data_IF_691264741231
#
_entry.id   IF_691264741231
#
_cell.length_a   1.000
_cell.length_b   1.000
_cell.length_c   1.000
_cell.angle_alpha   90.00
_cell.angle_beta   90.00
_cell.angle_gamma   90.00
#
_symmetry.space_group_name_H-M   'P 1'
#
loop_
_entity.id
_entity.type
_entity.pdbx_description
1 polymer ?
#
# COMPACT_ATOMS: atom_id res chain seq x y z
N UNK A 1 49.74 25.57 -57.13
CA UNK A 1 51.07 25.75 -56.06
C UNK A 1 50.81 24.02 -55.69
N UNK A 2 51.26 23.16 -56.55
CA UNK A 2 52.23 21.91 -56.21
C UNK A 2 51.41 21.10 -54.59
N UNK A 3 51.20 19.48 -54.86
CA UNK A 3 51.55 18.55 -55.16
C UNK A 3 51.14 17.43 -54.55
N UNK A 4 49.93 16.45 -55.46
CA UNK A 4 49.76 15.14 -55.46
C UNK A 4 50.56 14.29 -54.74
N UNK A 5 50.09 13.24 -54.38
CA UNK A 5 50.33 12.26 -54.82
C UNK A 5 49.33 10.64 -54.08
N UNK A 6 48.47 9.80 -55.52
CA UNK A 6 48.43 8.48 -55.78
C UNK A 6 48.82 7.49 -54.71
N UNK A 7 48.29 6.38 -55.24
CA UNK A 7 47.51 5.61 -55.80
C UNK A 7 47.24 4.09 -55.59
N UNK A 8 46.66 3.45 -56.12
CA UNK A 8 46.67 2.10 -56.85
C UNK A 8 46.02 0.99 -56.10
N UNK A 9 45.42 0.60 -56.23
CA UNK A 9 44.93 -1.09 -57.09
C UNK A 9 44.35 -2.29 -56.09
N UNK A 10 43.72 -3.32 -56.08
CA UNK A 10 43.42 -4.04 -57.25
C UNK A 10 42.30 -5.45 -57.06
N UNK A 11 41.38 -6.03 -57.86
CA UNK A 11 40.90 -7.35 -57.83
C UNK A 11 40.81 -7.87 -56.89
N UNK A 12 39.50 -8.44 -56.95
CA UNK A 12 38.83 -9.97 -57.70
C UNK A 12 38.63 -10.97 -57.27
N UNK A 13 38.04 -11.66 -56.48
CA UNK A 13 37.92 -13.38 -56.94
C UNK A 13 36.63 -13.75 -56.49
N UNK A 14 35.73 -14.02 -57.64
CA UNK A 14 34.60 -14.95 -57.16
C UNK A 14 34.74 -15.93 -56.57
N UNK A 15 33.45 -16.78 -56.20
CA UNK A 15 33.24 -18.21 -56.11
C UNK A 15 31.90 -18.46 -54.68
N UNK A 16 31.34 -18.41 -55.30
CA UNK A 16 30.06 -19.46 -55.46
C UNK A 16 29.25 -20.47 -54.69
N UNK A 17 28.52 -20.77 -54.37
CA UNK A 17 27.52 -21.82 -54.35
C UNK A 17 27.37 -21.81 -53.10
N UNK A 18 25.85 -22.32 -52.39
CA UNK A 18 25.49 -23.58 -51.90
C UNK A 18 24.83 -23.95 -50.91
N UNK A 19 23.17 -24.04 -50.94
CA UNK A 19 22.60 -24.46 -50.44
C UNK A 19 22.27 -24.50 -48.81
N UNK A 20 21.02 -24.18 -48.27
CA UNK A 20 20.38 -25.32 -47.49
C UNK A 20 20.68 -25.31 -46.06
N UNK A 21 20.63 -25.39 -44.45
CA UNK A 21 20.09 -25.93 -43.92
C UNK A 21 19.43 -25.43 -42.88
N UNK A 22 18.24 -25.85 -42.15
CA UNK A 22 17.56 -25.25 -41.53
C UNK A 22 17.77 -24.80 -39.98
N UNK A 23 17.01 -23.93 -39.12
CA UNK A 23 17.11 -24.70 -37.57
C UNK A 23 17.93 -23.33 -36.93
N UNK A 24 17.29 -22.46 -36.16
CA UNK A 24 16.28 -22.92 -35.02
C UNK A 24 15.46 -21.57 -34.59
N UNK A 25 14.22 -21.90 -34.58
CA UNK A 25 12.91 -20.96 -34.05
C UNK A 25 13.48 -20.80 -32.95
N UNK A 26 14.53 -19.85 -31.87
CA UNK A 26 14.51 -19.70 -30.37
C UNK A 26 12.88 -19.37 -30.03
N UNK A 27 12.79 -20.51 -29.33
CA UNK A 27 11.88 -21.13 -28.87
C UNK A 27 12.27 -20.04 -27.87
N UNK A 28 11.49 -19.11 -27.56
CA UNK A 28 11.57 -17.73 -26.35
C UNK A 28 11.59 -18.92 -25.32
N UNK A 29 12.70 -19.19 -24.68
CA UNK A 29 11.87 -20.41 -23.00
C UNK A 29 11.27 -19.50 -22.37
N UNK A 30 10.20 -19.63 -21.66
CA UNK A 30 9.20 -19.26 -20.73
C UNK A 30 10.35 -18.55 -19.70
N UNK A 31 10.11 -16.91 -19.52
CA UNK A 31 11.14 -16.28 -18.00
C UNK A 31 10.40 -17.23 -17.13
N UNK A 32 11.41 -18.30 -16.59
CA UNK A 32 10.69 -18.47 -15.42
C UNK A 32 11.17 -16.78 -14.31
N UNK A 33 9.87 -16.77 -13.74
CA UNK A 33 9.60 -15.78 -12.73
C UNK A 33 10.48 -15.97 -12.06
N UNK A 34 11.72 -15.05 -11.31
CA UNK A 34 12.14 -14.87 -10.18
C UNK A 34 11.08 -15.02 -9.10
N UNK A 35 11.55 -15.57 -7.92
CA UNK A 35 10.60 -15.40 -6.83
C UNK A 35 10.85 -14.16 -5.89
N UNK A 36 12.01 -13.23 -6.42
CA UNK A 36 11.88 -11.95 -5.65
C UNK A 36 10.85 -11.23 -6.78
N UNK A 37 11.06 -11.17 -7.70
CA UNK A 37 10.04 -10.33 -9.03
C UNK A 37 8.60 -10.93 -8.28
N UNK A 38 8.16 -11.73 -8.71
CA UNK A 38 7.19 -12.28 -8.05
C UNK A 38 6.75 -12.09 -6.66
N UNK A 39 7.00 -11.78 -5.43
CA UNK A 39 7.16 -11.54 -4.35
C UNK A 39 6.98 -9.73 -4.04
N UNK A 40 7.80 -9.44 -4.28
CA UNK A 40 7.94 -7.80 -4.70
C UNK A 40 6.53 -7.08 -5.08
N UNK A 41 6.04 -8.05 -6.11
CA UNK A 41 5.38 -7.55 -7.18
C UNK A 41 4.04 -7.90 -6.48
N UNK A 42 3.60 -9.28 -5.71
CA UNK A 42 2.64 -9.29 -4.76
C UNK A 42 2.43 -8.02 -3.53
N UNK A 43 3.62 -7.84 -3.21
CA UNK A 43 3.63 -6.71 -1.96
C UNK A 43 2.83 -5.30 -2.44
N UNK A 44 3.87 -4.98 -3.72
CA UNK A 44 2.93 -3.70 -4.40
C UNK A 44 1.46 -3.66 -4.96
N UNK A 45 0.94 -5.31 -5.13
CA UNK A 45 -0.74 -5.47 -5.29
C UNK A 45 -1.52 -5.44 -4.54
N UNK A 46 -1.22 -5.71 -2.78
CA UNK A 46 -1.41 -5.69 -1.75
C UNK A 46 -1.47 -4.12 -1.14
N UNK A 47 -0.45 -3.37 -1.25
CA UNK A 47 -0.44 -1.96 -0.61
C UNK A 47 -0.93 -1.26 -1.76
N UNK A 48 -1.74 -1.32 -2.58
CA UNK A 48 -3.12 -0.89 -3.32
C UNK A 48 -4.13 -0.60 -2.52
N UNK A 49 -4.71 1.08 -2.51
CA UNK A 49 -5.69 0.92 -2.09
C UNK A 49 -7.02 -0.30 -2.02
N UNK A 50 -8.12 -0.81 -1.52
CA UNK A 50 -9.13 -1.08 -1.57
C UNK A 50 -9.90 -0.36 -2.57
N UNK A 51 -10.68 -0.78 -3.46
CA UNK A 51 -11.22 -0.67 -4.67
C UNK A 51 -12.47 0.88 -3.85
N UNK A 52 -12.75 1.92 -4.43
CA UNK A 52 -13.63 2.70 -3.47
C UNK A 52 -12.98 3.62 -2.44
N UNK A 53 -11.82 3.29 -2.23
CA UNK A 53 -11.04 3.89 -0.69
C UNK A 53 -10.33 5.14 -1.25
N UNK A 54 -10.51 6.46 -0.98
CA UNK A 54 -9.56 7.35 -1.64
C UNK A 54 -8.45 8.07 -0.07
N UNK A 55 -7.28 8.34 -0.93
CA UNK A 55 -6.71 9.15 0.09
C UNK A 55 -6.81 10.24 0.41
N UNK A 56 -8.05 10.08 1.56
CA UNK A 56 -8.70 11.32 1.88
C UNK A 56 -8.98 11.33 3.36
N UNK A 57 -9.63 12.61 3.93
CA UNK A 57 -10.09 12.53 5.30
C UNK A 57 -9.33 12.28 6.35
N UNK A 58 -7.78 12.86 6.19
CA UNK A 58 -6.38 12.65 6.79
C UNK A 58 -6.00 13.54 6.65
N UNK A 59 -4.72 13.75 7.34
CA UNK A 59 -3.13 15.04 7.12
C UNK A 59 -2.45 13.99 8.31
N UNK A 60 -1.10 14.10 7.80
CA UNK A 60 0.12 13.98 8.33
C UNK A 60 0.72 14.63 8.07
N UNK A 61 1.28 14.94 10.15
CA UNK A 61 1.96 16.43 9.92
C UNK A 61 2.70 16.07 11.24
N UNK A 62 4.44 15.97 11.33
CA UNK A 62 5.17 16.22 12.50
C UNK A 62 4.77 14.91 13.13
N UNK A 63 4.90 14.14 12.53
CA UNK A 63 5.00 12.18 12.69
C UNK A 63 3.34 11.35 13.65
N UNK A 64 2.47 12.88 12.80
CA UNK A 64 0.97 12.85 13.77
C UNK A 64 0.22 12.14 12.43
N UNK A 65 -0.65 11.01 12.54
CA UNK A 65 -1.84 10.85 11.88
C UNK A 65 -3.00 11.62 12.24
N UNK A 66 -3.60 12.45 11.92
CA UNK A 66 -5.08 13.41 12.21
C UNK A 66 -6.43 12.63 11.26
N UNK A 67 -7.03 11.97 11.49
CA UNK A 67 -8.46 11.63 11.11
C UNK A 67 -9.19 12.98 11.04
N UNK A 68 -10.24 13.21 10.61
CA UNK A 68 -11.23 13.90 10.31
C UNK A 68 -12.70 13.30 9.93
N UNK A 69 -12.83 12.57 10.85
CA UNK A 69 -14.24 11.77 9.93
C UNK A 69 -15.52 12.65 9.72
N UNK A 70 -15.99 12.36 8.59
CA UNK A 70 -17.37 13.32 8.25
C UNK A 70 -16.93 14.44 7.62
N UNK A 71 -15.77 14.63 7.58
CA UNK A 71 -15.42 15.89 6.76
C UNK A 71 -15.63 15.45 5.47
N UNK A 72 -15.73 14.04 4.49
CA UNK A 72 -15.55 13.84 3.16
C UNK A 72 -16.70 13.21 2.51
N UNK A 73 -17.61 12.80 3.54
CA UNK A 73 -18.49 11.89 3.46
C UNK A 73 -19.43 11.30 4.49
N UNK A 74 -19.48 10.64 5.02
CA UNK A 74 -20.86 10.29 5.94
C UNK A 74 -20.43 10.54 7.57
N UNK A 75 -20.96 11.20 8.09
CA UNK A 75 -20.44 11.39 9.72
C UNK A 75 -19.58 10.42 10.25
N UNK A 76 -20.29 9.26 10.53
CA UNK A 76 -19.67 7.86 10.53
C UNK A 76 -18.72 7.58 9.52
N UNK A 77 -17.65 7.76 9.77
CA UNK A 77 -16.14 7.40 8.12
C UNK A 77 -15.45 6.12 8.72
N UNK A 78 -15.33 5.39 7.50
CA UNK A 78 -14.56 4.19 7.49
C UNK A 78 -13.21 4.52 7.10
N UNK A 79 -12.17 3.93 7.62
CA UNK A 79 -10.78 4.18 7.34
C UNK A 79 -9.93 2.91 7.31
N UNK A 80 -8.96 3.12 6.26
CA UNK A 80 -8.26 1.21 5.28
C UNK A 80 -7.16 2.20 5.94
N UNK A 81 -6.22 1.20 7.12
CA UNK A 81 -5.23 1.43 7.19
C UNK A 81 -3.98 0.38 6.35
N UNK A 82 -3.35 0.80 6.03
CA UNK A 82 -1.99 -0.21 4.87
C UNK A 82 -0.53 0.04 6.26
N UNK A 83 -0.01 -0.59 6.80
CA UNK A 83 0.98 -0.81 7.35
C UNK A 83 2.32 -1.18 6.10
N UNK A 84 3.11 -0.35 5.53
CA UNK A 84 4.33 0.20 4.82
C UNK A 84 5.43 -0.95 5.21
N UNK A 85 5.56 -0.94 6.53
CA UNK A 85 6.68 -1.87 7.29
C UNK A 85 6.39 -3.56 7.36
N UNK A 86 7.55 -3.61 7.48
CA UNK A 86 7.58 -5.58 7.78
C UNK A 86 7.25 -5.82 8.86
N UNK A 87 7.78 -4.71 9.89
CA UNK A 87 7.70 -5.11 10.95
C UNK A 87 6.48 -4.47 11.74
N UNK A 88 5.27 -5.13 13.28
CA UNK A 88 4.16 -4.49 13.39
C UNK A 88 4.46 -3.01 14.03
N UNK A 89 3.38 -2.32 13.57
CA UNK A 89 3.37 -0.63 13.95
C UNK A 89 2.22 -0.94 15.14
N UNK A 90 2.61 -0.03 15.88
CA UNK A 90 1.55 0.70 16.98
C UNK A 90 1.38 1.91 16.85
N UNK A 91 -0.06 2.23 17.11
CA UNK A 91 -0.67 3.23 16.88
C UNK A 91 -1.22 3.64 18.31
N UNK A 92 -0.81 4.59 18.81
CA UNK A 92 -1.18 5.26 20.22
C UNK A 92 -1.97 6.33 19.96
N UNK A 93 -3.26 6.27 20.17
CA UNK A 93 -4.10 7.28 20.18
C UNK A 93 -3.80 8.68 20.95
N UNK A 94 -3.80 9.78 20.73
CA UNK A 94 -3.36 11.04 21.39
C UNK A 94 -4.72 11.67 22.12
N UNK A 95 -4.82 11.70 22.90
CA UNK A 95 -5.87 12.10 23.68
C UNK A 95 -5.86 13.61 24.10
N UNK A 96 -6.90 14.42 24.25
CA UNK A 96 -7.28 15.75 24.98
C UNK A 96 -8.05 16.07 26.38
N UNK A 97 -7.94 16.66 26.70
CA UNK A 97 -8.96 16.83 28.02
C UNK A 97 -10.09 16.91 27.40
N UNK A 98 -10.49 16.58 26.54
CA UNK A 98 -12.09 16.20 26.02
C UNK A 98 -12.44 15.01 25.66
N UNK A 99 -11.29 14.35 25.34
CA UNK A 99 -11.49 12.69 24.47
C UNK A 99 -11.37 12.27 25.81
N UNK A 100 -10.99 12.45 27.10
CA UNK A 100 -11.09 11.61 28.62
C UNK A 100 -12.11 10.01 28.58
N UNK A 101 -13.52 10.81 28.01
CA UNK A 101 -14.37 9.89 27.92
C UNK A 101 -15.04 9.24 26.62
N UNK A 102 -13.87 9.12 25.79
CA UNK A 102 -13.95 8.22 24.76
C UNK A 102 -13.27 7.35 24.63
N UNK A 103 -13.71 6.27 23.83
CA UNK A 103 -13.12 5.00 23.50
C UNK A 103 -11.91 4.71 23.09
N UNK A 104 -10.48 4.24 23.95
CA UNK A 104 -9.35 4.18 23.49
C UNK A 104 -9.19 3.47 22.05
N UNK A 105 -8.53 3.99 20.99
CA UNK A 105 -8.54 3.61 19.67
C UNK A 105 -7.54 2.86 19.61
N UNK A 106 -6.16 2.67 20.50
CA UNK A 106 -4.80 1.76 20.47
C UNK A 106 -5.14 1.11 19.78
N UNK A 107 -4.18 0.76 18.31
CA UNK A 107 -4.28 -0.62 17.49
C UNK A 107 -2.57 -0.85 17.13
N UNK A 108 -2.59 -2.34 17.18
CA UNK A 108 -1.18 -2.86 16.32
C UNK A 108 -1.49 -3.24 15.01
N UNK A 109 -0.68 -2.79 14.14
CA UNK A 109 -1.16 -3.53 12.38
C UNK A 109 0.63 -4.42 12.39
N UNK A 110 0.12 -5.53 12.14
CA UNK A 110 1.39 -6.50 11.63
C UNK A 110 1.55 -6.12 9.89
N UNK A 111 3.31 -6.53 10.39
CA UNK A 111 4.12 -5.85 9.21
C UNK A 111 3.05 -6.31 7.32
N UNK A 112 3.03 -5.45 6.80
CA UNK A 112 2.30 -5.55 5.62
C UNK A 112 0.64 -6.34 5.24
N UNK A 113 0.20 -5.58 6.34
CA UNK A 113 -1.06 -6.21 6.65
C UNK A 113 -2.23 -4.87 6.31
N UNK A 114 -3.22 -4.97 6.47
CA UNK A 114 -4.70 -3.45 6.05
C UNK A 114 -5.23 -4.27 7.78
N UNK A 115 -5.80 -2.67 7.85
CA UNK A 115 -6.51 -2.67 9.48
C UNK A 115 -7.67 -1.87 9.27
N UNK A 116 -9.16 -2.32 9.62
CA UNK A 116 -10.23 -1.04 9.16
C UNK A 116 -10.66 -0.60 10.34
N UNK A 117 -11.06 1.00 10.70
CA UNK A 117 -11.22 1.45 11.84
C UNK A 117 -12.55 2.37 11.11
N UNK A 118 -14.02 2.10 11.88
CA UNK A 118 -14.93 3.13 12.15
C UNK A 118 -14.94 4.16 12.98
N UNK A 119 -15.10 5.33 12.94
CA UNK A 119 -15.04 6.31 13.94
C UNK A 119 -16.14 7.12 13.65
N UNK A 120 -16.88 7.79 14.29
CA UNK A 120 -17.79 9.31 14.37
C UNK A 120 -16.99 10.25 14.91
N UNK A 121 -16.05 10.36 15.61
CA UNK A 121 -15.70 11.13 16.31
C UNK A 121 -14.95 12.21 15.48
N UNK A 122 -14.91 13.47 15.84
CA UNK A 122 -14.96 14.44 15.04
C UNK A 122 -13.26 14.69 14.21
N UNK A 123 -12.47 14.63 15.51
CA UNK A 123 -10.77 14.49 15.16
C UNK A 123 -10.53 13.30 16.02
N UNK A 124 -9.63 12.24 15.12
CA UNK A 124 -9.00 11.07 16.17
C UNK A 124 -7.30 11.46 15.27
N UNK A 125 -6.39 11.68 16.72
CA UNK A 125 -4.81 11.63 16.47
C UNK A 125 -4.30 10.10 16.62
N UNK A 126 -3.64 9.77 16.12
CA UNK A 126 -2.27 8.90 16.59
C UNK A 126 -0.92 9.12 16.31
N UNK A 127 -0.17 8.53 17.40
CA UNK A 127 1.70 8.35 16.77
C UNK A 127 1.85 7.33 16.80
N UNK A 128 2.62 6.70 16.08
CA UNK A 128 3.00 5.60 15.35
C UNK A 128 4.54 4.97 16.20
N UNK A 129 4.63 4.15 16.51
CA UNK A 129 5.65 3.44 17.12
C UNK A 129 5.96 2.25 16.46
N UNK A 130 7.18 1.88 16.57
CA UNK A 130 7.84 0.34 16.28
C UNK A 130 8.73 -0.14 17.47
N UNK A 131 8.57 -1.33 17.80
CA UNK A 131 8.63 -2.06 18.89
C UNK A 131 9.44 -3.46 18.66
N UNK A 132 10.46 -3.49 18.98
CA UNK A 132 11.54 -5.02 19.47
C UNK A 132 10.94 -5.58 20.86
N UNK A 133 9.73 -4.90 21.63
CA UNK A 133 9.51 -5.74 22.60
C UNK A 133 10.35 -5.70 24.22
N UNK A 134 11.30 -4.51 24.07
CA UNK A 134 12.50 -4.19 24.58
C UNK A 134 12.11 -3.18 25.84
N UNK A 135 10.97 -1.84 25.02
CA UNK A 135 10.15 -0.89 25.92
C UNK A 135 8.76 -0.62 25.70
N UNK A 136 8.33 -0.11 26.53
CA UNK A 136 6.46 -0.10 26.88
C UNK A 136 5.96 0.40 25.92
N UNK A 137 6.38 1.15 25.44
CA UNK A 137 5.94 1.66 24.19
C UNK A 137 6.19 2.09 22.70
N UNK A 138 7.47 1.32 22.79
CA UNK A 138 8.12 1.11 21.50
C UNK A 138 9.03 2.47 20.83
N UNK A 139 9.89 2.81 20.47
CA UNK A 139 10.49 4.10 19.44
C UNK A 139 9.72 4.73 18.68
N UNK A 140 9.35 6.04 18.49
CA UNK A 140 8.45 6.79 17.95
C UNK A 140 8.72 6.87 16.48
N UNK A 141 8.09 6.29 15.78
CA UNK A 141 8.14 6.78 14.22
C UNK A 141 7.16 7.51 13.49
N UNK A 142 7.70 7.93 12.16
CA UNK A 142 6.83 8.95 11.29
C UNK A 142 5.11 8.21 10.76
N UNK A 143 4.05 8.14 11.30
CA UNK A 143 3.16 7.91 10.36
C UNK A 143 3.53 7.75 8.77
N UNK A 144 3.63 9.30 8.69
CA UNK A 144 3.74 9.29 7.57
C UNK A 144 4.39 8.22 6.59
N UNK A 145 5.44 7.55 6.78
CA UNK A 145 6.66 7.39 6.05
C UNK A 145 6.28 5.43 6.29
N UNK A 146 5.69 5.34 7.66
CA UNK A 146 5.49 3.78 7.94
C UNK A 146 3.74 2.89 7.88
N UNK A 147 2.50 4.40 7.80
CA UNK A 147 0.82 3.94 7.58
C UNK A 147 0.64 4.70 6.16
N UNK A 148 0.06 3.41 5.04
CA UNK A 148 -0.86 4.75 3.68
C UNK A 148 -2.46 4.35 4.62
N UNK A 149 -3.00 5.60 4.46
CA UNK A 149 -4.43 5.66 5.19
C UNK A 149 -5.35 5.92 3.52
N UNK A 150 -6.58 5.33 3.83
CA UNK A 150 -7.57 5.53 2.86
C UNK A 150 -8.68 6.03 3.56
N UNK A 151 -9.78 6.70 3.14
CA UNK A 151 -11.41 6.62 3.12
C UNK A 151 -12.28 6.01 2.76
N UNK A 152 -13.12 5.66 2.77
CA UNK A 152 -14.09 4.50 2.28
C UNK A 152 -15.19 5.46 2.44
N UNK A 153 -15.45 6.58 1.49
CA UNK A 153 -16.36 8.12 1.38
C UNK A 153 -18.12 7.33 1.37
N UNK A 154 -18.22 6.32 0.98
CA UNK A 154 -19.63 6.01 0.43
C UNK A 154 -19.95 4.51 1.29
N UNK A 155 -20.04 5.15 2.56
CA UNK A 155 -20.81 4.14 3.57
C UNK A 155 -21.97 3.93 4.23
N UNK A 156 -22.32 3.06 4.28
CA UNK A 156 -23.89 2.71 4.86
C UNK A 156 -23.53 2.15 6.16
N UNK A 157 -24.01 2.88 7.27
CA UNK A 157 -24.02 2.13 8.72
C UNK A 157 -25.36 1.85 9.12
N UNK A 158 -25.71 0.73 9.52
CA UNK A 158 -26.73 0.90 10.26
C UNK A 158 -26.90 1.29 11.56
N UNK A 159 -28.22 1.60 12.34
CA UNK A 159 -28.35 1.97 13.70
C UNK A 159 -27.29 1.05 14.58
N UNK A 160 -27.27 -0.71 14.30
CA UNK A 160 -26.41 -1.40 15.39
C UNK A 160 -25.38 -0.96 15.07
N UNK A 161 -24.63 -0.71 13.93
CA UNK A 161 -23.18 -1.07 13.35
C UNK A 161 -22.38 0.54 13.78
N UNK A 162 -23.07 1.58 13.72
CA UNK A 162 -22.73 2.80 14.85
C UNK A 162 -21.81 3.19 15.57
N UNK A 163 -20.85 3.61 15.65
CA UNK A 163 -19.45 3.22 16.71
C UNK A 163 -18.69 3.87 16.69
N UNK A 164 -17.46 3.33 17.35
CA UNK A 164 -15.84 3.87 16.90
C UNK A 164 -15.47 2.50 17.45
N UNK A 165 -14.98 1.80 16.67
CA UNK A 165 -14.05 0.56 17.36
C UNK A 165 -13.61 -0.13 15.53
N UNK A 166 -12.92 -1.10 15.89
CA UNK A 166 -11.65 -1.64 14.91
C UNK A 166 -12.58 -2.60 14.51
N UNK A 167 -12.79 -3.06 12.85
CA UNK A 167 -13.63 -3.87 12.51
C UNK A 167 -12.44 -4.69 11.73
N UNK A 168 -10.91 -4.45 11.64
CA UNK A 168 -10.05 -5.72 10.68
C UNK A 168 -8.80 -4.69 11.89
N UNK A 169 -8.37 -6.09 12.73
CA UNK A 169 -7.43 -5.66 13.51
C UNK A 169 -5.92 -6.29 12.39
N UNK A 170 -5.91 -7.02 11.18
CA UNK A 170 -4.59 -7.07 10.63
C UNK A 170 -4.88 -8.34 9.57
N UNK A 171 -5.23 -8.18 8.43
CA UNK A 171 -4.97 -9.02 7.53
C UNK A 171 -4.98 -8.58 5.89
N UNK A 172 -5.17 -9.49 4.93
CA UNK A 172 -4.73 -8.71 3.67
C UNK A 172 -5.72 -7.90 2.93
N UNK A 173 -5.60 -7.26 1.98
CA UNK A 173 -6.73 -6.19 1.41
C UNK A 173 -7.58 -6.55 1.17
N UNK A 174 -7.24 -7.78 0.72
CA UNK A 174 -9.26 -8.56 0.22
C UNK A 174 -9.65 -9.00 1.25
N UNK A 175 -9.26 -9.61 2.83
CA UNK A 175 -9.80 -9.60 3.79
C UNK A 175 -10.16 -8.99 4.31
N UNK A 176 -9.86 -7.72 4.63
CA UNK A 176 -10.25 -6.14 4.82
C UNK A 176 -11.62 -5.98 4.63
N UNK A 177 -11.37 -6.13 3.37
CA UNK A 177 -13.00 -5.60 2.58
C UNK A 177 -13.76 -6.59 2.53
N UNK A 178 -13.50 -8.10 2.53
CA UNK A 178 -14.40 -8.81 2.76
C UNK A 178 -15.32 -9.00 4.33
N UNK A 179 -14.22 -8.75 5.56
CA UNK A 179 -14.52 -8.18 6.73
C UNK A 179 -15.65 -7.13 6.74
N UNK A 180 -15.20 -5.88 6.72
CA UNK A 180 -16.44 -4.48 6.52
C UNK A 180 -17.58 -4.92 5.75
N UNK A 181 -17.41 -5.91 4.33
CA UNK A 181 -18.62 -6.00 3.71
C UNK A 181 -19.58 -6.98 4.71
N UNK A 182 -18.80 -8.00 5.10
CA UNK A 182 -19.48 -8.66 6.17
C UNK A 182 -19.96 -7.96 7.28
N UNK A 183 -19.63 -7.22 7.66
CA UNK A 183 -20.02 -6.20 8.61
C UNK A 183 -21.31 -5.40 8.26
N UNK A 184 -21.66 -5.54 7.11
CA UNK A 184 -22.85 -4.69 5.92
C UNK A 184 -22.34 -3.40 5.85
N UNK A 185 -21.30 -2.49 6.42
CA UNK A 185 -20.99 -0.72 6.18
C UNK A 185 -20.72 -0.67 4.70
N UNK A 186 -20.15 -1.70 3.88
CA UNK A 186 -20.00 -1.27 2.37
C UNK A 186 -20.40 -2.66 1.65
N UNK A 187 -21.19 -1.90 0.25
CA UNK A 187 -21.62 -2.78 -0.37
C UNK A 187 -20.87 -3.78 -1.06
N UNK A 188 -21.32 -5.42 -1.13
CA UNK A 188 -20.81 -6.47 -1.39
C UNK A 188 -20.31 -6.41 -2.58
N UNK A 189 -19.33 -7.13 -3.73
CA UNK A 189 -19.26 -7.22 -4.53
C UNK A 189 -19.24 -8.04 -5.39
#
# INVERSE_FOLDING_TARGET
>A
MMNTINKITSISLMLSLGLLSAQLEAAAKPKKNDPQEAQAKAEKEEARFPIGCKPVGYKESLKVLSLYPGKEGALQSLYFFFNKSPQTVSLYQMRDENSQYTTRYNHSIGGRQWAALATGEPLVKFICTAGDGKTSYGKIIDCADTIKVCEYVNVKFGLNNKGNFWIVDGTTRNGAVNEVVHYGIIPGV
#
